data_IF_888956124923
#
_entry.id   IF_888956124923
#
_cell.length_a   1.000
_cell.length_b   1.000
_cell.length_c   1.000
_cell.angle_alpha   90.00
_cell.angle_beta   90.00
_cell.angle_gamma   90.00
#
_symmetry.space_group_name_H-M   'P 1'
#
loop_
_entity.id
_entity.type
_entity.pdbx_description
1 polymer ?
#
# COMPACT_ATOMS: atom_id res chain seq x y z
N UNK A 1 -6.26 15.01 -4.81
CA UNK A 1 -6.23 13.76 -5.83
C UNK A 1 -4.97 13.41 -5.06
N UNK A 2 -4.66 12.95 -3.84
CA UNK A 2 -3.67 11.90 -2.98
C UNK A 2 -4.69 10.95 -2.45
N UNK A 3 -5.79 11.31 -2.37
CA UNK A 3 -7.00 10.66 -1.02
C UNK A 3 -6.90 9.06 -1.56
N UNK A 4 -6.79 9.00 -3.22
CA UNK A 4 -7.01 7.82 -3.54
C UNK A 4 -6.23 6.60 -3.77
N UNK A 5 -5.04 7.13 -3.47
CA UNK A 5 -3.79 6.37 -3.52
C UNK A 5 -3.67 5.28 -2.42
N UNK A 6 -4.46 6.10 -1.16
CA UNK A 6 -4.28 5.16 -0.13
C UNK A 6 -5.68 4.41 0.34
N UNK A 7 -6.09 4.33 -0.50
CA UNK A 7 -7.09 3.03 -0.12
C UNK A 7 -6.27 1.93 -0.89
N UNK A 8 -7.16 0.68 0.05
CA UNK A 8 -6.75 -0.77 -0.73
C UNK A 8 -6.98 -0.91 -2.16
N UNK A 9 -7.94 -0.37 -3.18
CA UNK A 9 -8.73 -0.17 -4.58
C UNK A 9 -7.28 0.46 -5.25
N UNK A 10 -6.88 1.88 -4.97
CA UNK A 10 -5.63 2.39 -4.77
C UNK A 10 -4.26 1.53 -5.55
N UNK A 11 -4.32 0.86 -3.94
CA UNK A 11 -2.80 -0.11 -3.87
C UNK A 11 -2.73 -1.17 -4.82
N UNK A 12 -4.14 -1.82 -4.99
CA UNK A 12 -4.36 -2.65 -5.88
C UNK A 12 -4.20 -2.82 -7.35
N UNK A 13 -4.42 -0.97 -8.15
CA UNK A 13 -4.13 -0.89 -9.15
C UNK A 13 -2.64 -0.51 -9.47
N UNK A 14 -2.18 -0.32 -8.19
CA UNK A 14 -0.26 -0.01 -8.19
C UNK A 14 0.23 -1.22 -7.66
N UNK A 15 -0.40 -2.12 -7.97
CA UNK A 15 0.29 -3.46 -7.13
C UNK A 15 1.17 -4.19 -7.62
N UNK A 16 1.88 -4.07 -9.63
CA UNK A 16 2.43 -4.47 -9.96
C UNK A 16 3.77 -3.57 -9.86
N UNK A 17 3.74 -2.47 -8.98
CA UNK A 17 4.75 -1.26 -9.11
C UNK A 17 5.68 -1.40 -7.77
N UNK A 18 4.26 -1.92 -6.86
CA UNK A 18 4.83 -2.07 -5.19
C UNK A 18 5.02 -3.28 -5.14
N UNK A 19 5.37 -4.33 -6.10
CA UNK A 19 5.60 -5.69 -5.70
C UNK A 19 6.95 -5.28 -6.80
N UNK A 20 7.08 -4.62 -7.32
CA UNK A 20 8.57 -4.45 -8.07
C UNK A 20 9.44 -4.14 -7.08
N UNK A 21 9.18 -2.64 -6.95
CA UNK A 21 9.98 -2.35 -5.57
C UNK A 21 10.69 -3.40 -4.01
N UNK A 22 9.16 -4.04 -4.19
CA UNK A 22 9.69 -5.09 -2.46
C UNK A 22 10.10 -6.04 -3.28
N UNK A 23 10.35 -6.87 -4.38
CA UNK A 23 10.93 -7.75 -5.11
C UNK A 23 12.49 -7.52 -4.94
N UNK A 24 13.10 -6.12 -5.44
CA UNK A 24 14.38 -5.46 -5.35
C UNK A 24 15.17 -5.58 -3.80
N UNK A 25 14.14 -5.48 -2.93
CA UNK A 25 14.38 -5.62 -1.47
C UNK A 25 14.48 -6.92 -0.83
N UNK A 26 14.31 -8.06 -1.27
CA UNK A 26 13.67 -9.55 -1.37
C UNK A 26 12.61 -9.62 -0.56
N UNK A 27 12.10 -8.74 -0.64
CA UNK A 27 10.06 -8.75 0.32
C UNK A 27 9.48 -9.48 -0.94
N UNK A 28 9.02 -11.04 -0.60
CA UNK A 28 8.76 -11.90 -1.87
C UNK A 28 6.77 -12.09 -1.24
N UNK A 29 6.83 -11.82 -0.17
CA UNK A 29 5.15 -11.74 0.56
C UNK A 29 4.70 -10.22 1.25
N UNK A 30 4.00 -9.82 0.42
CA UNK A 30 3.92 -8.19 1.16
C UNK A 30 1.83 -8.61 1.37
N UNK A 31 1.96 -7.85 3.02
CA UNK A 31 0.27 -7.76 3.44
C UNK A 31 0.44 -6.18 3.62
N UNK A 32 -0.98 -5.53 3.61
CA UNK A 32 -0.92 -4.22 3.71
C UNK A 32 -1.48 -4.20 5.18
N UNK A 33 -0.92 -3.75 6.14
CA UNK A 33 -2.22 -3.16 7.55
C UNK A 33 -2.14 -1.87 8.05
N UNK A 34 -2.45 -1.64 9.02
CA UNK A 34 -2.87 -0.42 9.96
C UNK A 34 -4.03 0.13 9.47
N UNK A 35 -4.06 1.79 8.76
CA UNK A 35 -5.19 2.62 8.80
C UNK A 35 -5.79 2.31 7.20
N UNK A 36 -4.64 1.80 6.21
CA UNK A 36 -5.38 1.68 5.03
C UNK A 36 -6.43 0.25 5.12
N UNK A 37 -5.38 -0.35 6.13
CA UNK A 37 -6.27 -2.06 5.68
C UNK A 37 -7.51 -1.78 7.03
N UNK A 38 -8.18 -0.82 7.26
CA UNK A 38 -8.98 -0.71 8.60
C UNK A 38 -10.19 0.10 7.15
N UNK A 39 -9.57 1.24 5.90
CA UNK A 39 -10.34 2.22 5.82
C UNK A 39 -9.94 3.72 5.74
N UNK A 40 -9.32 3.70 7.32
CA UNK A 40 -9.13 5.14 8.33
C UNK A 40 -7.88 6.01 7.56
N UNK A 41 -7.11 5.54 6.55
CA UNK A 41 -6.23 6.44 6.30
C UNK A 41 -6.33 7.62 5.86
N UNK A 42 -5.89 9.00 6.30
CA UNK A 42 -6.15 10.10 6.15
C UNK A 42 -4.94 10.15 4.82
N UNK A 43 -4.74 11.58 4.32
CA UNK A 43 -4.32 12.18 3.11
C UNK A 43 -2.56 12.18 3.38
N UNK A 44 -2.18 12.34 5.03
CA UNK A 44 -1.08 12.35 5.97
C UNK A 44 -0.75 11.05 6.29
N UNK A 45 -1.26 10.36 5.88
CA UNK A 45 -1.20 8.90 6.66
C UNK A 45 0.01 8.14 5.96
N UNK A 46 0.54 6.90 6.83
CA UNK A 46 1.54 6.41 6.52
C UNK A 46 1.01 5.51 5.56
N UNK A 47 1.66 4.22 4.60
CA UNK A 47 1.31 2.58 4.22
C UNK A 47 2.55 1.92 5.11
N UNK A 48 1.09 1.03 5.56
CA UNK A 48 1.98 -0.36 6.22
C UNK A 48 1.97 -1.54 5.76
N UNK A 49 3.28 -2.15 5.72
CA UNK A 49 3.82 -3.35 4.47
C UNK A 49 4.45 -4.65 5.77
N UNK A 50 3.90 -5.88 5.69
CA UNK A 50 4.77 -6.78 6.37
C UNK A 50 5.47 -7.58 5.26
#
# INVERSE_FOLDING_TARGET
>A
MTDDVLTLEGLRRRRPEILRVARKRRAHRIAVFGSVAMGEARPDSDLDLL
#
